data_IF_265182804933
#
_entry.id   IF_265182804933
#
_cell.length_a   1.000
_cell.length_b   1.000
_cell.length_c   1.000
_cell.angle_alpha   90.00
_cell.angle_beta   90.00
_cell.angle_gamma   90.00
#
_symmetry.space_group_name_H-M   'P 1'
#
loop_
_entity.id
_entity.type
_entity.pdbx_description
1 polymer ?
#
# COMPACT_ATOMS: atom_id res chain seq x y z
N UNK A 1 39.21 12.96 -20.90
CA UNK A 1 38.66 11.93 -20.67
C UNK A 1 37.41 11.96 -21.00
N UNK A 2 36.88 11.93 -22.17
CA UNK A 2 35.43 12.11 -23.20
C UNK A 2 34.41 11.47 -22.26
N UNK A 3 33.31 11.84 -21.54
CA UNK A 3 32.34 10.54 -21.42
C UNK A 3 31.92 9.91 -21.95
N UNK A 4 31.90 8.54 -21.72
CA UNK A 4 31.38 7.51 -22.51
C UNK A 4 29.38 7.99 -22.94
N UNK A 5 28.78 8.24 -23.79
CA UNK A 5 27.75 8.38 -24.64
C UNK A 5 26.89 6.63 -24.00
N UNK A 6 26.90 6.36 -22.72
CA UNK A 6 25.42 4.80 -22.40
C UNK A 6 24.51 5.02 -23.88
N UNK A 7 24.92 4.03 -24.93
CA UNK A 7 24.02 4.13 -25.97
C UNK A 7 22.07 3.33 -24.72
N UNK A 8 21.57 3.84 -24.72
CA UNK A 8 20.22 3.18 -24.07
C UNK A 8 19.25 2.43 -25.21
N UNK A 9 18.94 1.73 -25.25
CA UNK A 9 17.89 0.93 -26.07
C UNK A 9 16.58 1.09 -25.58
N UNK A 10 15.56 1.28 -26.28
CA UNK A 10 14.19 1.30 -26.27
C UNK A 10 13.73 0.74 -27.30
N UNK A 11 12.71 -0.57 -26.08
CA UNK A 11 12.21 -1.70 -26.62
C UNK A 11 10.79 -1.60 -27.34
N UNK A 12 10.15 -1.50 -28.34
CA UNK A 12 8.87 -1.34 -28.34
C UNK A 12 8.54 -2.84 -28.46
N UNK A 13 7.47 -3.11 -28.02
CA UNK A 13 6.60 -4.57 -27.67
C UNK A 13 5.41 -4.46 -28.11
N UNK A 14 4.78 -5.15 -29.09
CA UNK A 14 3.46 -4.88 -30.35
C UNK A 14 2.91 -6.36 -30.45
N UNK A 15 1.87 -6.61 -30.51
CA UNK A 15 0.97 -7.49 -31.23
C UNK A 15 1.01 -7.14 -32.91
N UNK A 16 -0.06 -6.13 -33.48
CA UNK A 16 0.39 -6.21 -34.61
C UNK A 16 1.33 -4.51 -34.57
N UNK A 17 1.82 -4.70 -36.42
CA UNK A 17 2.80 -3.90 -36.45
C UNK A 17 2.67 -2.34 -36.63
N UNK A 18 2.95 -1.59 -36.05
CA UNK A 18 2.85 -0.41 -35.80
C UNK A 18 2.80 0.77 -37.21
N UNK A 19 1.88 1.36 -37.48
CA UNK A 19 1.80 2.02 -38.82
C UNK A 19 3.12 3.30 -39.16
N UNK A 20 3.35 3.58 -39.97
CA UNK A 20 4.20 4.56 -40.42
C UNK A 20 4.19 5.53 -39.49
N UNK A 21 2.61 6.04 -39.37
CA UNK A 21 2.73 7.69 -38.48
C UNK A 21 2.85 6.97 -37.14
N UNK A 22 2.20 5.83 -36.23
CA UNK A 22 2.39 5.65 -35.49
C UNK A 22 4.35 5.49 -34.55
N UNK A 23 4.48 4.60 -35.73
CA UNK A 23 6.35 5.12 -35.61
C UNK A 23 7.05 6.42 -35.16
N UNK A 24 6.20 7.31 -36.05
CA UNK A 24 6.36 9.09 -36.35
C UNK A 24 6.30 9.30 -34.90
N UNK A 25 5.25 8.93 -34.30
CA UNK A 25 4.70 9.35 -32.88
C UNK A 25 5.69 8.93 -32.15
N UNK A 26 5.70 7.74 -31.77
CA UNK A 26 7.14 6.94 -31.04
C UNK A 26 7.94 7.92 -31.17
N UNK A 27 8.83 7.76 -32.04
CA UNK A 27 10.19 8.34 -32.38
C UNK A 27 9.90 9.65 -31.95
N UNK A 28 9.10 10.96 -32.00
CA UNK A 28 8.72 12.05 -31.66
C UNK A 28 8.95 12.10 -30.52
N UNK A 29 7.94 11.13 -29.59
CA UNK A 29 8.03 11.29 -28.37
C UNK A 29 8.70 10.93 -27.40
N UNK A 30 9.77 9.51 -28.10
CA UNK A 30 11.10 9.55 -27.58
C UNK A 30 11.84 10.96 -27.35
N UNK A 31 12.34 11.35 -28.39
CA UNK A 31 12.89 12.69 -28.84
C UNK A 31 12.59 13.73 -27.71
N UNK A 32 11.37 13.82 -27.83
CA UNK A 32 10.71 14.40 -26.58
C UNK A 32 11.16 14.26 -25.05
N UNK A 33 11.10 13.84 -24.68
CA UNK A 33 11.24 13.10 -23.61
C UNK A 33 12.56 12.33 -23.33
N UNK A 34 13.37 12.25 -24.21
CA UNK A 34 14.64 11.99 -23.47
C UNK A 34 16.13 12.51 -24.25
N UNK A 35 15.67 14.15 -24.48
CA UNK A 35 16.44 15.32 -25.20
C UNK A 35 17.59 15.10 -25.01
N UNK A 36 18.72 14.16 -24.80
CA UNK A 36 20.21 13.98 -24.47
C UNK A 36 20.73 12.52 -24.62
N UNK A 37 19.53 11.33 -24.82
CA UNK A 37 20.56 10.38 -24.88
C UNK A 37 20.31 9.94 -26.80
N UNK A 38 21.58 9.23 -27.37
CA UNK A 38 21.34 8.27 -28.48
C UNK A 38 20.52 7.19 -27.99
N UNK A 39 18.82 7.21 -28.00
CA UNK A 39 18.18 6.02 -28.34
C UNK A 39 17.76 5.10 -29.47
N UNK A 40 18.47 3.90 -29.65
CA UNK A 40 18.38 2.70 -30.47
C UNK A 40 16.84 1.88 -30.27
N UNK A 41 15.98 1.98 -31.02
CA UNK A 41 14.67 1.48 -31.20
C UNK A 41 14.75 0.13 -31.55
N UNK A 42 14.32 -0.48 -30.70
CA UNK A 42 14.37 -2.20 -31.24
C UNK A 42 12.73 -2.59 -31.26
N UNK A 43 12.55 -3.43 -32.06
CA UNK A 43 10.90 -3.82 -31.79
C UNK A 43 10.59 -5.11 -31.92
N UNK A 44 9.93 -5.12 -30.64
CA UNK A 44 9.54 -7.12 -30.32
C UNK A 44 8.13 -7.41 -30.59
N UNK A 45 8.06 -8.70 -31.35
CA UNK A 45 6.24 -8.67 -31.57
C UNK A 45 6.06 -9.73 -30.03
N UNK A 46 5.29 -9.45 -29.33
CA UNK A 46 4.54 -10.28 -28.70
C UNK A 46 2.75 -10.00 -28.55
N UNK A 47 2.52 -11.70 -28.58
CA UNK A 47 1.59 -12.28 -28.72
C UNK A 47 0.80 -12.18 -27.62
N UNK A 48 1.10 -12.17 -26.27
CA UNK A 48 0.88 -12.20 -24.96
C UNK A 48 -0.07 -10.74 -24.60
N UNK A 49 0.58 -9.64 -25.45
CA UNK A 49 -0.51 -8.50 -25.24
C UNK A 49 -1.40 -7.93 -25.64
N UNK A 50 -2.36 -8.81 -26.22
CA UNK A 50 -3.74 -9.05 -27.22
C UNK A 50 -3.63 -8.30 -27.85
N UNK A 51 -3.62 -6.92 -28.04
CA UNK A 51 -3.51 -5.93 -28.75
C UNK A 51 -2.87 -4.24 -28.11
N UNK A 52 -2.91 -3.47 -28.92
CA UNK A 52 -1.77 -2.44 -28.49
C UNK A 52 -0.14 -2.46 -28.08
N UNK A 53 0.27 -1.78 -27.43
CA UNK A 53 2.02 -1.78 -27.35
C UNK A 53 2.43 -1.38 -26.28
N UNK A 54 3.72 -1.80 -25.71
CA UNK A 54 4.59 -1.06 -24.88
C UNK A 54 5.89 -0.39 -25.40
N UNK A 55 5.72 0.36 -24.97
CA UNK A 55 7.67 1.11 -25.11
C UNK A 55 8.50 1.05 -23.85
N UNK A 56 9.65 0.61 -23.99
CA UNK A 56 10.23 0.36 -22.95
C UNK A 56 11.73 0.82 -22.94
N UNK A 57 12.41 1.67 -22.29
CA UNK A 57 13.26 2.72 -22.12
C UNK A 57 13.98 2.47 -20.93
N UNK A 58 14.84 2.18 -20.97
CA UNK A 58 15.76 1.88 -19.54
C UNK A 58 14.74 1.65 -18.46
N UNK A 59 14.64 2.19 -16.99
CA UNK A 59 13.96 1.44 -16.16
C UNK A 59 12.31 2.62 -16.62
N UNK A 60 12.37 2.81 -17.76
CA UNK A 60 10.46 3.27 -18.21
C UNK A 60 9.99 2.59 -18.46
N UNK A 61 9.01 2.32 -18.21
CA UNK A 61 7.63 1.49 -19.12
C UNK A 61 6.43 2.53 -19.40
N UNK A 62 6.10 2.35 -20.70
CA UNK A 62 5.06 3.05 -21.25
C UNK A 62 4.21 1.79 -21.72
N UNK A 63 2.90 1.95 -21.17
CA UNK A 63 1.84 0.91 -21.41
C UNK A 63 0.82 1.45 -22.49
N UNK A 64 0.62 0.82 -23.29
CA UNK A 64 -0.72 1.67 -24.30
C UNK A 64 -1.60 0.42 -24.74
N UNK A 65 -1.23 -1.25 -23.79
CA UNK A 65 -1.95 -2.21 -24.37
C UNK A 65 -3.55 -2.05 -23.95
N UNK A 66 -4.62 -2.61 -23.99
CA UNK A 66 -6.07 -2.89 -23.69
C UNK A 66 -6.13 -3.37 -22.40
N UNK A 67 -5.13 -3.86 -22.01
CA UNK A 67 -5.30 -4.15 -19.96
C UNK A 67 -5.10 -2.52 -19.68
N UNK A 68 -4.48 -2.10 -20.36
CA UNK A 68 -3.94 -0.90 -19.31
C UNK A 68 -4.89 0.16 -19.13
N UNK A 69 -5.54 0.31 -20.35
CA UNK A 69 -6.93 0.95 -20.74
C UNK A 69 -7.87 0.85 -20.34
N UNK A 70 -8.16 -0.76 -19.65
CA UNK A 70 -9.58 -0.98 -19.50
C UNK A 70 -9.49 -0.77 -17.66
N UNK A 71 -8.12 -1.11 -17.05
CA UNK A 71 -7.60 -0.53 -16.08
C UNK A 71 -7.67 0.78 -15.40
N UNK A 72 -7.17 1.65 -16.43
CA UNK A 72 -7.26 3.19 -16.02
C UNK A 72 -9.18 3.49 -16.16
N UNK A 73 -9.79 2.98 -17.30
CA UNK A 73 -11.11 3.11 -17.18
C UNK A 73 -11.40 2.39 -15.79
N UNK A 74 -11.14 1.50 -15.16
CA UNK A 74 -12.29 0.91 -14.48
C UNK A 74 -11.56 1.66 -13.18
N UNK A 75 -10.37 2.03 -13.13
CA UNK A 75 -10.23 3.61 -11.73
C UNK A 75 -11.05 4.75 -11.75
N UNK A 76 -10.89 5.59 -13.28
CA UNK A 76 -11.84 6.68 -13.05
C UNK A 76 -13.60 6.45 -12.97
N UNK A 77 -14.26 4.88 -13.88
CA UNK A 77 -15.50 4.79 -13.02
C UNK A 77 -15.03 4.62 -11.67
N UNK A 78 -14.84 4.08 -10.71
CA UNK A 78 -14.63 3.77 -9.25
C UNK A 78 -14.49 4.89 -8.67
N UNK A 79 -13.21 5.83 -9.03
CA UNK A 79 -13.29 7.21 -8.30
C UNK A 79 -15.05 8.41 -8.68
N UNK A 80 -14.80 8.27 -9.42
CA UNK A 80 -16.48 8.94 -10.14
C UNK A 80 -17.88 8.40 -9.13
N UNK A 81 -18.07 7.04 -8.57
CA UNK A 81 -18.96 6.61 -7.89
C UNK A 81 -18.71 6.64 -6.61
N UNK A 82 -16.90 7.32 -6.17
CA UNK A 82 -16.81 7.49 -5.01
C UNK A 82 -17.20 8.85 -4.52
N UNK A 83 -17.23 9.59 -5.33
CA UNK A 83 -16.96 11.02 -5.87
C UNK A 83 -18.89 11.59 -5.41
N UNK A 84 -19.60 11.03 -5.27
CA UNK A 84 -20.69 11.00 -5.03
C UNK A 84 -21.74 11.47 -6.14
N UNK A 85 -21.10 12.06 -7.59
CA UNK A 85 -22.04 12.99 -8.37
C UNK A 85 -23.01 11.72 -9.39
N UNK A 86 -22.81 10.69 -8.45
CA UNK A 86 -23.93 9.71 -9.46
C UNK A 86 -25.83 10.10 -8.80
N UNK A 87 -25.91 11.10 -9.29
CA UNK A 87 -27.81 11.06 -9.07
C UNK A 87 -27.80 11.00 -10.07
N UNK A 88 -29.01 9.69 -10.33
CA UNK A 88 -29.86 9.48 -11.46
C UNK A 88 -28.96 8.27 -12.45
N UNK A 89 -30.07 7.30 -12.58
CA UNK A 89 -30.07 6.23 -13.96
C UNK A 89 -28.90 5.84 -15.10
N UNK A 90 -29.23 4.97 -15.79
CA UNK A 90 -28.17 4.76 -16.25
C UNK A 90 -27.85 5.43 -17.58
N UNK A 91 -28.84 6.64 -17.51
CA UNK A 91 -28.49 7.75 -18.54
C UNK A 91 -27.11 8.48 -18.00
N UNK A 92 -27.36 8.50 -17.20
CA UNK A 92 -25.93 9.68 -16.36
C UNK A 92 -24.54 8.78 -15.94
N UNK A 93 -24.69 7.56 -16.44
CA UNK A 93 -23.01 6.67 -16.50
C UNK A 93 -22.82 6.70 -17.79
N UNK A 94 -23.51 6.66 -18.74
CA UNK A 94 -23.36 7.13 -20.09
C UNK A 94 -22.68 8.16 -20.55
N UNK A 95 -23.39 8.80 -20.17
CA UNK A 95 -22.75 10.81 -20.58
C UNK A 95 -21.92 11.06 -19.73
N UNK A 96 -21.04 10.30 -18.53
CA UNK A 96 -20.04 10.60 -18.02
C UNK A 96 -19.15 9.90 -18.77
N UNK A 97 -19.70 8.13 -18.98
CA UNK A 97 -18.37 7.17 -19.90
C UNK A 97 -17.98 8.24 -20.97
N UNK A 98 -19.39 8.54 -21.85
CA UNK A 98 -19.69 9.71 -23.06
C UNK A 98 -18.04 10.89 -22.90
N UNK A 99 -18.21 11.65 -21.93
CA UNK A 99 -17.14 12.45 -21.55
C UNK A 99 -15.76 12.08 -21.34
N UNK A 100 -15.75 11.21 -20.51
CA UNK A 100 -14.19 10.83 -20.42
C UNK A 100 -13.53 10.16 -21.43
N UNK A 101 -14.66 9.52 -22.30
CA UNK A 101 -14.13 8.64 -23.23
C UNK A 101 -13.61 9.90 -24.44
N UNK A 102 -14.13 11.21 -24.43
CA UNK A 102 -14.14 11.90 -25.59
C UNK A 102 -12.35 12.69 -25.12
N UNK A 103 -12.21 13.05 -23.39
CA UNK A 103 -11.39 13.82 -23.00
C UNK A 103 -10.69 12.91 -22.38
N UNK A 104 -9.99 11.67 -23.09
CA UNK A 104 -9.45 10.50 -22.49
C UNK A 104 -7.60 10.88 -22.89
N UNK A 105 -7.49 11.64 -22.61
CA UNK A 105 -6.16 12.08 -23.09
C UNK A 105 -5.04 11.03 -22.23
N UNK A 106 -4.77 10.06 -22.64
CA UNK A 106 -3.78 8.79 -22.42
C UNK A 106 -2.55 9.51 -21.31
N UNK A 107 -2.89 10.26 -20.00
CA UNK A 107 -1.80 10.33 -19.42
C UNK A 107 -1.05 8.73 -18.76
N UNK A 108 -0.06 8.93 -19.86
CA UNK A 108 1.14 7.74 -19.47
C UNK A 108 1.68 8.13 -18.35
N UNK A 109 1.38 7.51 -17.45
CA UNK A 109 2.33 7.52 -15.91
C UNK A 109 3.49 6.66 -16.42
N UNK A 110 4.40 7.49 -16.04
CA UNK A 110 5.67 6.89 -16.13
C UNK A 110 5.72 5.91 -14.62
N UNK A 111 5.86 4.40 -15.27
CA UNK A 111 5.75 3.44 -14.06
C UNK A 111 7.25 3.76 -14.48
N UNK A 112 8.07 3.49 -13.19
CA UNK A 112 9.39 2.79 -12.98
C UNK A 112 9.17 1.70 -12.55
N UNK A 113 10.02 0.92 -13.21
CA UNK A 113 9.93 -0.63 -12.57
C UNK A 113 11.55 -1.12 -12.84
N UNK A 114 11.40 -1.83 -11.31
CA UNK A 114 12.95 -2.26 -11.02
C UNK A 114 12.77 -4.16 -11.34
N UNK A 115 13.85 -4.74 -11.24
CA UNK A 115 14.35 -6.07 -11.11
C UNK A 115 14.59 -6.38 -9.51
N UNK A 116 14.43 -7.66 -8.98
CA UNK A 116 14.93 -7.77 -8.05
C UNK A 116 16.27 -8.79 -8.01
N UNK A 117 17.18 -8.31 -7.70
CA UNK A 117 18.57 -9.10 -8.09
C UNK A 117 19.05 -9.99 -6.95
N UNK A 118 18.35 -9.89 -5.59
CA UNK A 118 18.55 -10.37 -4.49
C UNK A 118 17.28 -10.61 -3.37
N UNK A 119 16.77 -11.93 -3.15
CA UNK A 119 15.83 -11.46 -2.04
C UNK A 119 15.85 -12.72 -0.86
N UNK A 120 15.41 -12.43 0.55
CA UNK A 120 16.13 -13.79 1.56
C UNK A 120 15.80 -12.67 2.51
N UNK A 121 15.52 -13.38 3.79
CA UNK A 121 14.62 -13.03 5.26
C UNK A 121 14.18 -12.03 4.98
N UNK A 122 12.93 -11.74 4.39
CA UNK A 122 12.01 -11.09 4.23
C UNK A 122 12.31 -9.61 3.06
N UNK A 123 13.79 -9.52 2.72
CA UNK A 123 14.16 -8.55 2.02
C UNK A 123 14.58 -8.73 0.57
N UNK A 124 14.58 -7.69 0.07
CA UNK A 124 14.78 -7.83 -1.54
C UNK A 124 15.33 -6.61 -1.80
N UNK A 125 16.31 -6.36 -2.60
CA UNK A 125 17.43 -6.08 -3.43
C UNK A 125 16.94 -5.42 -4.22
N UNK A 126 16.47 -4.39 -4.91
CA UNK A 126 16.03 -3.96 -6.49
C UNK A 126 16.82 -3.02 -7.33
N UNK A 127 16.99 -3.38 -8.18
CA UNK A 127 17.57 -2.24 -9.42
C UNK A 127 16.52 -1.62 -10.26
N UNK A 128 17.20 -0.23 -11.03
CA UNK A 128 16.32 -0.19 -11.75
C UNK A 128 15.10 1.04 -11.10
N UNK A 129 14.64 1.07 -9.85
CA UNK A 129 14.00 2.07 -9.61
C UNK A 129 14.77 3.72 -8.83
N UNK A 130 15.22 3.72 -9.48
CA UNK A 130 16.49 5.10 -9.13
C UNK A 130 15.99 6.33 -8.52
N UNK A 131 14.78 6.57 -8.68
CA UNK A 131 13.74 7.14 -8.27
C UNK A 131 13.33 7.31 -6.84
N UNK A 132 13.43 6.20 -6.10
CA UNK A 132 12.20 5.57 -5.04
C UNK A 132 13.05 6.43 -3.55
N UNK A 133 12.02 6.45 -2.91
CA UNK A 133 12.40 7.18 -1.61
C UNK A 133 11.70 5.94 -0.18
N UNK A 134 12.66 6.57 0.22
CA UNK A 134 12.69 6.13 2.16
C UNK A 134 10.82 6.09 2.47
N UNK A 135 10.98 4.62 3.00
CA UNK A 135 9.26 4.41 3.63
C UNK A 135 8.05 4.58 1.75
N UNK A 136 8.22 4.40 0.83
CA UNK A 136 7.68 4.45 -0.34
C UNK A 136 7.06 3.30 -0.45
N UNK A 137 5.91 2.70 -0.81
CA UNK A 137 5.50 1.27 -0.90
C UNK A 137 5.44 1.15 -2.48
N UNK A 138 6.61 -0.06 -2.79
CA UNK A 138 6.55 -0.60 -3.93
C UNK A 138 5.10 -1.89 -4.09
N UNK A 139 5.26 -2.25 -5.56
CA UNK A 139 4.56 -3.52 -5.92
C UNK A 139 4.88 -4.81 -6.80
N UNK A 140 5.19 -5.74 -6.26
CA UNK A 140 6.33 -6.72 -7.08
C UNK A 140 4.75 -7.33 -7.70
N UNK A 141 5.52 -8.20 -8.99
CA UNK A 141 4.33 -8.55 -10.36
C UNK A 141 3.34 -10.21 -9.19
N UNK A 142 4.20 -10.47 -8.81
CA UNK A 142 3.35 -11.63 -7.47
C UNK A 142 2.52 -10.81 -6.94
N UNK A 143 1.82 -9.56 -6.52
CA UNK A 143 1.51 -8.98 -5.86
C UNK A 143 1.54 -8.37 -4.38
N UNK A 144 2.88 -9.35 -4.12
CA UNK A 144 3.29 -9.03 -2.42
C UNK A 144 3.56 -7.30 -2.56
N UNK A 145 3.34 -6.79 -1.44
CA UNK A 145 3.85 -5.57 -0.89
C UNK A 145 5.01 -4.97 -0.84
N UNK A 146 6.08 -4.42 -0.56
CA UNK A 146 6.98 -3.86 0.12
C UNK A 146 7.48 -2.78 0.27
N UNK A 147 7.97 -2.29 1.35
CA UNK A 147 8.71 -0.60 1.97
C UNK A 147 10.19 -0.44 1.45
N UNK A 148 10.06 0.70 0.83
CA UNK A 148 11.66 1.21 0.82
C UNK A 148 12.62 1.54 2.02
N UNK A 149 13.32 0.40 2.23
CA UNK A 149 13.94 1.28 3.51
C UNK A 149 15.56 1.97 3.14
N UNK A 150 15.96 1.00 2.42
CA UNK A 150 17.78 1.23 1.92
C UNK A 150 17.97 2.13 0.33
N UNK A 151 18.20 3.06 0.63
CA UNK A 151 18.51 3.57 -1.11
C UNK A 151 19.95 4.22 -1.54
N UNK A 152 20.56 2.83 -1.86
CA UNK A 152 21.60 3.38 -2.34
C UNK A 152 21.83 3.45 -3.66
N UNK A 153 23.38 3.89 -4.06
CA UNK A 153 23.52 4.00 -5.56
C UNK A 153 22.98 3.54 -6.40
N UNK A 154 23.72 2.20 -6.39
CA UNK A 154 22.94 1.40 -7.57
C UNK A 154 21.91 0.09 -6.94
N UNK A 155 21.40 0.04 -5.89
CA UNK A 155 20.07 -1.01 -5.52
C UNK A 155 19.27 0.35 -4.26
N UNK A 156 18.29 -0.80 -4.61
CA UNK A 156 17.54 -0.21 -3.46
C UNK A 156 17.05 -1.39 -2.86
N UNK A 157 17.13 -1.02 -1.19
CA UNK A 157 16.62 -2.28 -0.60
C UNK A 157 14.87 -1.78 -0.01
N UNK A 158 14.19 -3.07 -0.21
CA UNK A 158 12.88 -2.99 0.25
C UNK A 158 12.80 -4.46 1.27
N UNK A 159 11.83 -4.09 2.23
CA UNK A 159 11.47 -4.69 3.43
C UNK A 159 10.21 -5.04 2.82
N UNK A 160 9.77 -6.82 2.82
CA UNK A 160 8.44 -7.18 2.29
C UNK A 160 7.84 -7.53 3.08
N UNK A 161 6.28 -7.01 2.90
CA UNK A 161 4.99 -7.00 3.82
C UNK A 161 4.61 -8.32 3.39
N UNK A 162 4.96 -9.70 3.74
CA UNK A 162 3.79 -10.79 3.29
C UNK A 162 5.59 -11.97 3.23
N UNK A 163 5.00 -13.01 2.05
CA UNK A 163 5.79 -14.21 2.57
C UNK A 163 6.95 -13.84 1.17
N UNK A 164 8.12 -13.82 1.03
CA UNK A 164 8.98 -14.03 -0.07
C UNK A 164 9.12 -14.59 -0.72
N UNK A 165 8.40 -16.20 -0.50
CA UNK A 165 8.46 -17.10 -0.91
C UNK A 165 8.29 -17.04 -2.68
N UNK A 166 6.92 -15.80 -2.67
CA UNK A 166 6.52 -15.27 -4.29
C UNK A 166 7.41 -14.85 -4.90
N UNK A 167 8.31 -14.07 -4.39
CA UNK A 167 9.18 -13.31 -4.57
C UNK A 167 10.39 -13.34 -5.06
N UNK A 168 10.71 -13.64 -6.31
CA UNK A 168 11.99 -14.54 -6.91
C UNK A 168 13.01 -13.47 -7.48
N UNK A 169 14.63 -13.37 -7.66
CA UNK A 169 15.31 -12.88 -8.46
C UNK A 169 14.77 -13.14 -10.22
N UNK A 170 15.03 -11.71 -10.32
CA UNK A 170 14.24 -11.35 -11.66
C UNK A 170 12.88 -10.96 -11.58
N UNK A 171 12.24 -10.91 -10.49
CA UNK A 171 10.84 -10.64 -10.30
C UNK A 171 10.72 -8.86 -10.77
N UNK A 172 9.57 -8.50 -11.05
CA UNK A 172 9.58 -7.13 -11.65
C UNK A 172 9.19 -6.54 -10.08
N UNK A 173 9.11 -5.01 -10.00
CA UNK A 173 8.99 -4.44 -9.23
C UNK A 173 8.16 -2.72 -9.13
N UNK A 174 7.06 -2.71 -9.36
CA UNK A 174 6.97 -1.26 -10.13
C UNK A 174 6.71 -0.22 -8.41
N UNK A 175 6.90 0.55 -8.63
CA UNK A 175 6.81 1.91 -7.64
C UNK A 175 4.96 2.45 -7.42
N UNK A 176 4.56 2.85 -6.20
CA UNK A 176 3.54 3.61 -6.47
C UNK A 176 3.29 4.94 -5.91
N UNK A 177 4.71 5.68 -5.91
CA UNK A 177 4.76 7.19 -5.28
C UNK A 177 4.11 7.54 -4.04
N UNK A 178 3.75 6.78 -3.38
CA UNK A 178 3.05 6.47 -2.04
C UNK A 178 3.85 6.22 -0.70
N UNK A 179 4.14 6.88 -0.12
CA UNK A 179 4.71 7.16 1.53
C UNK A 179 3.93 5.45 2.03
N UNK A 180 4.54 4.62 2.69
CA UNK A 180 3.74 3.62 3.51
C UNK A 180 2.93 4.47 5.06
N UNK A 181 1.84 3.82 4.69
CA UNK A 181 1.12 4.09 5.52
C UNK A 181 -0.33 3.65 5.53
N UNK A 182 -1.57 3.92 7.01
CA UNK A 182 -2.59 2.39 6.51
C UNK A 182 -3.65 3.90 6.47
N UNK A 183 -4.78 3.21 6.04
CA UNK A 183 -6.06 3.56 5.78
C UNK A 183 -6.51 4.20 7.21
N UNK A 184 -7.30 5.40 7.36
CA UNK A 184 -7.91 5.75 8.61
C UNK A 184 -9.48 5.80 8.55
N UNK A 185 -10.33 5.60 9.48
CA UNK A 185 -11.28 6.03 9.84
C UNK A 185 -12.18 5.37 10.51
N UNK A 186 -13.77 5.62 11.23
CA UNK A 186 -14.90 4.92 11.94
C UNK A 186 -14.78 3.48 11.61
N UNK A 187 -15.18 3.53 10.32
CA UNK A 187 -14.98 2.44 9.42
C UNK A 187 -14.18 0.74 10.17
N UNK A 188 -12.75 1.37 11.07
CA UNK A 188 -11.92 0.13 11.09
C UNK A 188 -12.75 -0.21 12.50
N UNK A 189 -13.66 0.19 13.03
CA UNK A 189 -14.37 0.05 14.58
C UNK A 189 -14.82 -1.41 14.34
N UNK A 190 -14.43 -2.10 15.31
CA UNK A 190 -15.05 -4.03 15.08
C UNK A 190 -14.71 -5.07 14.28
N UNK A 191 -13.15 -4.15 13.19
CA UNK A 191 -12.72 -4.88 12.44
C UNK A 191 -11.36 -5.39 12.91
N UNK A 192 -10.84 -6.31 11.88
CA UNK A 192 -9.57 -7.16 12.18
C UNK A 192 -8.94 -6.67 10.33
N UNK A 193 -7.97 -6.06 10.78
CA UNK A 193 -7.31 -5.53 9.63
C UNK A 193 -5.50 -6.21 9.74
N UNK A 194 -4.84 -6.38 8.51
CA UNK A 194 -3.28 -6.89 8.44
C UNK A 194 -2.44 -5.33 9.07
N UNK A 195 -1.32 -5.61 8.59
CA UNK A 195 -0.26 -4.53 9.22
C UNK A 195 -0.23 -3.11 7.95
N UNK A 196 -0.83 -3.48 6.87
CA UNK A 196 -1.18 -2.12 5.66
C UNK A 196 -3.01 -1.83 5.89
N UNK A 197 -3.60 -2.20 7.09
CA UNK A 197 -5.09 -2.03 6.97
C UNK A 197 -5.87 -2.59 5.46
N UNK A 198 -5.85 -3.58 4.89
CA UNK A 198 -6.70 -4.48 4.41
C UNK A 198 -7.06 -5.99 5.80
N UNK A 199 -8.34 -5.63 5.19
CA UNK A 199 -9.48 -6.34 5.89
C UNK A 199 -9.24 -7.72 5.65
N UNK A 200 -9.41 -8.38 6.89
CA UNK A 200 -8.82 -10.22 7.30
C UNK A 200 -9.86 -10.72 8.06
N UNK A 201 -11.13 -9.93 7.90
CA UNK A 201 -12.24 -10.70 9.13
C UNK A 201 -13.37 -11.11 8.04
N UNK A 202 -13.38 -11.56 6.57
CA UNK A 202 -14.35 -11.76 5.71
C UNK A 202 -15.57 -11.10 5.79
N UNK A 203 -15.19 -9.60 6.58
CA UNK A 203 -16.71 -9.13 6.38
C UNK A 203 -16.62 -7.90 4.97
N UNK A 204 -15.46 -8.39 3.67
CA UNK A 204 -15.66 -7.19 2.48
C UNK A 204 -14.23 -5.76 3.13
N UNK A 205 -14.75 -5.14 2.01
CA UNK A 205 -13.85 -3.82 2.24
C UNK A 205 -14.28 -2.99 3.26
N UNK A 206 -13.14 -2.00 3.44
CA UNK A 206 -13.75 -0.90 4.92
C UNK A 206 -13.37 0.09 3.90
N UNK A 207 -14.59 1.60 4.20
CA UNK A 207 -14.35 2.55 3.82
C UNK A 207 -13.39 3.45 4.91
N UNK A 208 -12.37 3.85 4.24
CA UNK A 208 -11.64 4.88 4.97
C UNK A 208 -12.15 6.05 4.45
N UNK A 209 -12.07 7.34 5.43
CA UNK A 209 -12.09 8.63 5.71
C UNK A 209 -10.52 9.35 5.19
N UNK A 210 -9.62 8.73 5.54
CA UNK A 210 -8.27 8.89 5.63
C UNK A 210 -7.02 8.07 4.74
N UNK A 211 -6.48 8.97 4.84
CA UNK A 211 -4.71 8.15 4.91
C UNK A 211 -3.57 8.59 5.86
N UNK A 212 -3.06 7.72 6.61
CA UNK A 212 -2.04 8.03 7.44
C UNK A 212 -0.66 7.49 7.24
N UNK A 213 0.64 8.73 7.27
CA UNK A 213 1.80 7.45 7.57
C UNK A 213 1.92 6.68 8.56
N UNK A 214 2.70 5.72 8.46
CA UNK A 214 3.14 4.90 9.19
C UNK A 214 4.24 5.43 10.11
N UNK A 215 5.05 6.59 9.60
CA UNK A 215 6.12 7.45 10.63
C UNK A 215 5.57 8.63 10.28
N UNK A 216 5.31 9.17 11.81
CA UNK A 216 5.27 10.29 12.25
C UNK A 216 6.21 11.05 13.19
N UNK A 217 6.29 12.13 12.91
CA UNK A 217 6.98 13.11 14.43
C UNK A 217 6.08 12.88 15.64
N UNK A 218 6.89 12.48 16.79
CA UNK A 218 6.49 12.51 17.68
C UNK A 218 6.33 13.96 18.34
N UNK A 219 5.00 13.81 19.23
CA UNK A 219 4.91 15.28 19.69
C UNK A 219 6.08 15.59 20.50
N UNK A 220 6.58 16.93 20.47
CA UNK A 220 7.31 17.27 21.76
C UNK A 220 6.99 17.30 23.33
N UNK A 221 8.04 17.88 23.98
CA UNK A 221 7.94 17.61 25.35
C UNK A 221 6.77 18.83 25.90
N UNK A 222 6.70 19.36 25.18
CA UNK A 222 5.75 21.45 25.57
C UNK A 222 4.73 21.26 24.96
N UNK A 223 4.54 20.11 23.98
CA UNK A 223 3.36 19.77 23.34
C UNK A 223 2.39 18.62 23.94
N UNK A 224 3.09 17.85 25.18
CA UNK A 224 2.42 16.76 25.22
C UNK A 224 1.20 16.96 26.92
N UNK A 225 0.17 16.68 26.64
CA UNK A 225 -0.42 17.16 28.19
C UNK A 225 0.25 16.05 28.89
N UNK A 226 -0.05 16.74 30.53
CA UNK A 226 0.21 15.58 31.80
C UNK A 226 -0.74 15.17 31.86
N UNK A 227 -0.48 13.52 32.13
CA UNK A 227 -1.05 12.85 32.54
C UNK A 227 -1.88 12.52 33.63
N UNK A 228 -3.02 12.81 34.28
CA UNK A 228 -4.10 13.70 34.99
C UNK A 228 -5.61 12.79 35.74
N UNK A 229 -5.94 11.95 33.83
CA UNK A 229 -6.93 11.29 34.24
C UNK A 229 -6.48 9.24 34.45
N UNK A 230 -7.24 9.13 35.31
CA UNK A 230 -7.33 7.13 35.53
C UNK A 230 -7.64 6.90 34.02
N UNK A 231 -7.12 5.37 33.96
CA UNK A 231 -7.34 4.33 32.94
C UNK A 231 -8.30 3.75 34.21
N UNK A 232 -9.79 3.60 34.19
CA UNK A 232 -10.35 1.99 34.83
C UNK A 232 -9.90 0.60 34.16
N UNK A 233 -9.08 0.32 34.93
CA UNK A 233 -8.64 -1.27 34.12
C UNK A 233 -9.58 -2.08 34.46
N UNK A 234 -10.66 -1.90 35.20
CA UNK A 234 -11.30 -2.96 36.46
C UNK A 234 -10.87 -4.03 37.20
N UNK A 235 -9.64 -3.77 37.21
CA UNK A 235 -8.61 -4.58 38.34
C UNK A 235 -8.25 -3.83 39.17
N UNK A 236 -8.95 -4.61 40.53
CA UNK A 236 -9.13 -4.22 41.53
C UNK A 236 -7.54 -3.48 42.31
N UNK A 237 -6.58 -4.37 42.37
CA UNK A 237 -5.20 -4.76 42.36
C UNK A 237 -4.54 -3.29 41.49
N UNK A 238 -4.87 -2.91 40.18
CA UNK A 238 -4.50 -2.19 39.74
C UNK A 238 -5.23 -0.78 40.16
N UNK A 239 -6.41 -0.68 39.77
CA UNK A 239 -7.32 0.40 39.71
C UNK A 239 -6.98 1.35 41.94
N UNK A 240 -6.78 0.54 42.40
CA UNK A 240 -6.51 1.12 43.60
C UNK A 240 -5.23 1.00 44.40
N UNK A 241 -4.32 0.61 43.77
CA UNK A 241 -2.82 0.75 44.53
C UNK A 241 -2.35 1.55 43.45
N UNK A 242 -2.18 1.07 42.14
CA UNK A 242 -0.88 1.60 41.41
C UNK A 242 -1.57 2.38 39.49
N UNK A 243 -2.78 3.11 39.93
CA UNK A 243 -3.95 3.29 38.99
C UNK A 243 -2.44 3.94 37.67
N UNK A 244 -3.15 3.17 36.31
CA UNK A 244 -2.69 3.08 34.95
C UNK A 244 -3.21 4.91 34.99
N UNK A 245 -2.39 5.99 34.12
CA UNK A 245 -3.24 7.22 33.30
C UNK A 245 -3.20 7.17 32.24
N UNK A 246 -4.15 7.82 31.57
CA UNK A 246 -4.57 8.04 30.29
C UNK A 246 -2.54 8.90 29.82
N UNK A 247 -2.81 8.23 28.24
CA UNK A 247 -1.13 8.22 27.93
C UNK A 247 -0.46 7.93 28.69
N UNK A 248 -0.28 7.46 29.56
CA UNK A 248 0.77 6.46 30.16
C UNK A 248 1.28 5.22 29.68
N UNK A 249 2.53 5.00 29.51
CA UNK A 249 3.29 3.41 28.88
C UNK A 249 3.42 2.70 29.74
N UNK A 250 2.57 0.93 29.87
CA UNK A 250 2.59 0.00 31.07
C UNK A 250 3.15 -1.19 30.17
N UNK A 251 4.27 -1.97 30.84
CA UNK A 251 4.50 -2.89 30.49
C UNK A 251 4.21 -4.21 31.54
N UNK A 252 3.32 -4.86 30.75
CA UNK A 252 3.05 -6.32 31.28
C UNK A 252 4.09 -7.36 30.84
N UNK A 253 4.70 -7.59 32.26
CA UNK A 253 5.90 -9.14 31.87
C UNK A 253 5.53 -9.90 32.61
N UNK A 254 5.78 -11.36 32.31
CA UNK A 254 5.75 -12.33 32.74
C UNK A 254 5.87 -13.62 32.00
N UNK A 255 6.24 -14.60 32.81
CA UNK A 255 6.47 -16.07 32.19
C UNK A 255 5.48 -16.35 30.97
N UNK A 256 5.26 -17.16 30.37
CA UNK A 256 3.53 -18.56 29.67
C UNK A 256 3.09 -18.36 30.30
N UNK A 257 1.88 -17.97 29.66
CA UNK A 257 0.37 -18.57 30.78
C UNK A 257 -0.10 -17.80 31.95
N UNK A 258 0.76 -16.48 32.45
CA UNK A 258 0.95 -16.20 33.22
C UNK A 258 -0.48 -14.98 33.58
N UNK A 259 -1.12 -14.91 33.04
CA UNK A 259 -2.47 -14.01 32.78
C UNK A 259 -2.33 -12.62 32.03
N UNK A 260 -1.03 -12.36 31.09
CA UNK A 260 -0.82 -11.19 30.66
C UNK A 260 -1.57 -10.69 29.83
N UNK A 261 -2.34 -11.43 28.41
CA UNK A 261 -3.58 -11.09 27.83
C UNK A 261 -4.78 -10.84 28.43
N UNK A 262 -5.15 -11.88 29.90
CA UNK A 262 -5.71 -11.67 30.44
C UNK A 262 -6.32 -10.52 30.84
N UNK A 263 -4.81 -9.48 31.65
CA UNK A 263 -5.43 -8.02 31.69
C UNK A 263 -5.56 -7.00 31.02
N UNK A 264 -5.12 -7.41 29.62
CA UNK A 264 -5.01 -6.50 28.50
C UNK A 264 -6.33 -6.18 28.47
N UNK A 265 -7.15 -7.94 27.94
CA UNK A 265 -8.30 -8.46 27.70
C UNK A 265 -9.85 -7.64 28.26
N UNK A 266 -9.27 -8.02 29.59
CA UNK A 266 -10.49 -7.26 30.51
C UNK A 266 -10.49 -5.60 30.98
N UNK A 267 -9.50 -5.15 30.88
CA UNK A 267 -8.78 -3.98 30.61
C UNK A 267 -10.04 -3.00 29.10
N UNK A 268 -9.39 -3.83 27.82
CA UNK A 268 -10.13 -3.67 26.63
C UNK A 268 -11.96 -3.38 27.21
N UNK A 269 -12.85 -4.95 27.70
CA UNK A 269 -13.41 -4.92 28.05
C UNK A 269 -14.64 -3.98 28.87
N UNK A 270 -13.54 -3.52 29.82
CA UNK A 270 -14.39 -2.60 30.73
C UNK A 270 -13.88 -1.21 30.11
N UNK A 271 -13.70 -0.52 28.68
CA UNK A 271 -13.61 0.41 28.21
C UNK A 271 -15.01 0.60 27.23
N UNK A 272 -15.69 -0.27 27.81
CA UNK A 272 -17.47 -0.90 26.91
C UNK A 272 -18.59 0.56 27.70
N UNK A 273 -18.50 1.19 26.63
CA UNK A 273 -19.85 2.39 27.16
C UNK A 273 -18.82 3.58 27.44
N UNK A 274 -17.34 3.76 27.34
CA UNK A 274 -16.82 4.59 27.84
C UNK A 274 -16.35 5.41 26.37
N UNK A 275 -15.75 6.66 26.41
CA UNK A 275 -14.84 7.03 25.29
C UNK A 275 -13.99 7.14 25.18
N UNK A 276 -13.54 5.67 24.74
CA UNK A 276 -12.38 5.54 24.55
C UNK A 276 -12.19 4.40 23.56
N UNK A 277 -11.55 4.77 22.63
CA UNK A 277 -11.20 3.37 21.65
C UNK A 277 -9.39 2.69 21.87
N UNK A 278 -10.11 1.50 21.72
CA UNK A 278 -9.17 0.60 21.83
C UNK A 278 -8.53 -0.09 20.57
N UNK A 279 -7.11 -0.24 20.59
CA UNK A 279 -6.82 -0.65 19.57
C UNK A 279 -5.24 -2.03 20.19
N UNK A 280 -6.33 -3.14 19.99
CA UNK A 280 -4.81 -4.38 20.36
C UNK A 280 -4.36 -5.11 19.26
N UNK A 281 -3.23 -4.84 18.91
CA UNK A 281 -1.87 -5.07 18.14
C UNK A 281 -1.39 -6.43 18.24
N UNK A 282 -1.34 -7.38 17.55
CA UNK A 282 -0.90 -8.83 17.73
C UNK A 282 0.30 -9.11 16.71
N UNK A 283 1.57 -9.25 17.27
CA UNK A 283 2.88 -9.70 16.73
C UNK A 283 3.10 -10.62 16.92
N UNK A 284 3.39 -11.84 15.95
CA UNK A 284 3.73 -12.81 15.81
C UNK A 284 2.95 -13.94 16.36
N UNK A 285 2.02 -13.80 16.91
CA UNK A 285 1.21 -14.55 17.67
C UNK A 285 0.32 -15.68 16.46
N UNK A 286 0.20 -17.07 17.15
CA UNK A 286 -0.85 -17.81 16.57
C UNK A 286 -2.63 -17.64 15.87
N UNK A 287 -2.68 -17.57 14.89
CA UNK A 287 -4.07 -17.10 14.32
C UNK A 287 -5.23 -17.60 15.21
N UNK A 288 -5.28 -19.13 15.75
CA UNK A 288 -6.07 -19.77 16.63
C UNK A 288 -5.96 -19.02 17.97
N UNK A 289 -4.57 -18.38 18.37
CA UNK A 289 -4.89 -17.36 19.53
C UNK A 289 -5.75 -16.37 19.39
N UNK A 290 -5.32 -15.49 18.57
CA UNK A 290 -6.09 -14.60 17.78
C UNK A 290 -8.05 -14.89 17.72
N UNK A 291 -8.07 -15.60 17.02
CA UNK A 291 -9.18 -16.19 16.51
C UNK A 291 -10.17 -16.22 18.34
N UNK A 292 -9.14 -16.85 19.32
CA UNK A 292 -10.13 -16.52 20.82
C UNK A 292 -10.42 -15.80 21.34
N UNK A 293 -9.26 -14.98 21.36
CA UNK A 293 -9.18 -13.44 21.58
C UNK A 293 -10.49 -12.88 21.21
N UNK A 294 -10.69 -12.37 19.76
CA UNK A 294 -11.76 -11.95 19.34
C UNK A 294 -12.76 -12.57 19.55
N UNK A 295 -13.59 -14.30 19.67
CA UNK A 295 -14.22 -14.49 19.94
C UNK A 295 -14.55 -14.05 21.50
N UNK A 296 -14.06 -13.84 22.31
CA UNK A 296 -13.87 -13.00 23.71
C UNK A 296 -14.62 -11.81 23.57
N UNK A 297 -13.97 -11.03 23.15
CA UNK A 297 -14.60 -9.51 23.08
C UNK A 297 -15.69 -9.77 22.25
N UNK A 298 -16.10 -10.47 21.44
CA UNK A 298 -17.40 -10.99 20.60
C UNK A 298 -18.65 -10.39 21.62
N UNK A 299 -18.41 -11.91 22.42
CA UNK A 299 -18.98 -12.40 23.83
C UNK A 299 -19.69 -11.22 24.47
N UNK A 300 -18.40 -10.40 25.04
CA UNK A 300 -18.34 -9.31 25.96
C UNK A 300 -19.30 -8.54 24.76
N UNK A 301 -19.16 -8.22 23.77
CA UNK A 301 -19.72 -6.87 23.54
C UNK A 301 -19.14 -6.08 23.24
N UNK A 302 -17.79 -5.82 23.46
CA UNK A 302 -17.09 -4.96 22.76
C UNK A 302 -15.78 -4.74 21.63
N UNK A 303 -16.65 -5.59 20.23
CA UNK A 303 -15.63 -5.41 19.70
C UNK A 303 -16.66 -3.43 19.02
N UNK A 304 -17.12 -3.02 19.64
CA UNK A 304 -17.83 -1.55 18.94
C UNK A 304 -16.89 -0.65 19.04
N UNK A 305 -15.70 -0.54 20.35
CA UNK A 305 -14.89 0.27 20.83
C UNK A 305 -13.71 -0.37 20.67
N UNK A 306 -13.72 -1.69 20.08
CA UNK A 306 -12.21 -2.40 19.74
C UNK A 306 -11.83 -2.58 18.02
N UNK A 307 -10.36 -2.50 17.98
CA UNK A 307 -9.71 -2.12 16.61
C UNK A 307 -9.03 -3.47 16.73
N UNK A 308 -8.76 -4.06 16.11
CA UNK A 308 -7.96 -5.28 15.91
C UNK A 308 -6.42 -5.12 14.91
N UNK A 309 -5.26 -4.81 14.95
CA UNK A 309 -4.39 -5.22 13.94
C UNK A 309 -3.64 -6.00 14.29
N UNK A 310 -2.93 -6.46 13.13
CA UNK A 310 -2.18 -8.37 12.93
C UNK A 310 -1.08 -8.08 11.76
#
# INVERSE_FOLDING_TARGET
>A
MTPEQKESTAVLTYVDAPSDEQLAGIKSFIAKEFRNQNIRLEMVQDASLKSGFVLKVGSKEYDWSEKARIEQLKSSIAKAVSSGKTTAGEEGILSILQADIKDFELAVKDKEIGVVNWVGDGIANVDGIDHAFYGEIVVFDSGVKGMVQDVRRDEVGVILFGSDVTVKEGSKVARTGKMAGVPVGEGFLGRIVDALGSPIDDKGDIQADGYRPVECEAPGITERKSVSVPMETGLLSIDSMFPIGRGQRELIIGDRQTGKTAIATDTIINQKGKDVICIYVAIGQKASTIAKLVNTLKTAGAMAVSYTHL
#
